data_IF_103022969932
#
_entry.id   IF_103022969932
#
_cell.length_a   1.000
_cell.length_b   1.000
_cell.length_c   1.000
_cell.angle_alpha   90.00
_cell.angle_beta   90.00
_cell.angle_gamma   90.00
#
_symmetry.space_group_name_H-M   'P 1'
#
loop_
_entity.id
_entity.type
_entity.pdbx_description
1 polymer ?
#
# COMPACT_ATOMS: atom_id res chain seq x y z
N UNK A 1 -55.94 -34.15 13.92
CA UNK A 1 -54.58 -33.96 13.83
C UNK A 1 -54.02 -33.58 15.21
N UNK A 2 -53.49 -34.44 16.11
CA UNK A 2 -52.77 -34.34 17.41
C UNK A 2 -51.89 -33.02 17.31
N UNK A 3 -51.87 -32.11 18.20
CA UNK A 3 -51.28 -30.87 18.61
C UNK A 3 -50.43 -31.68 19.13
N UNK A 4 -49.01 -31.13 18.99
CA UNK A 4 -47.66 -32.17 20.10
C UNK A 4 -47.66 -30.82 21.04
N UNK A 5 -47.53 -31.48 22.33
CA UNK A 5 -47.50 -30.52 23.60
C UNK A 5 -46.14 -29.90 23.75
N UNK A 6 -46.75 -28.27 24.20
CA UNK A 6 -45.43 -27.65 24.35
C UNK A 6 -44.44 -28.57 25.65
N UNK A 7 -43.11 -28.59 25.25
CA UNK A 7 -42.34 -28.98 26.27
C UNK A 7 -42.68 -28.14 27.35
N UNK A 8 -42.66 -28.28 28.96
CA UNK A 8 -42.87 -27.62 30.04
C UNK A 8 -41.55 -27.65 30.70
N UNK A 9 -40.72 -26.05 29.93
CA UNK A 9 -39.51 -26.13 30.51
C UNK A 9 -39.09 -25.36 32.20
N UNK A 10 -38.89 -25.92 32.43
CA UNK A 10 -39.33 -25.08 34.09
C UNK A 10 -38.35 -24.19 34.16
N UNK A 11 -38.59 -22.87 35.54
CA UNK A 11 -38.03 -21.89 35.01
C UNK A 11 -36.62 -21.68 34.94
N UNK A 12 -36.13 -22.65 36.01
CA UNK A 12 -34.21 -22.74 36.76
C UNK A 12 -33.73 -23.10 35.34
N UNK A 13 -34.03 -24.97 34.69
CA UNK A 13 -33.72 -24.82 33.10
C UNK A 13 -33.57 -24.06 32.01
N UNK A 14 -34.19 -22.91 31.95
CA UNK A 14 -34.34 -21.66 31.16
C UNK A 14 -33.04 -21.07 31.57
N UNK A 15 -32.66 -20.69 33.06
CA UNK A 15 -32.01 -19.70 33.15
C UNK A 15 -30.84 -20.59 33.38
N UNK A 16 -30.36 -21.61 33.65
CA UNK A 16 -29.20 -22.32 33.52
C UNK A 16 -28.60 -22.16 31.88
N UNK A 17 -29.84 -22.83 30.89
CA UNK A 17 -29.65 -22.59 29.63
C UNK A 17 -29.51 -21.66 29.12
N UNK A 18 -29.58 -20.11 29.98
CA UNK A 18 -29.70 -19.06 28.85
C UNK A 18 -28.19 -18.38 29.85
N UNK A 19 -27.62 -19.26 31.05
CA UNK A 19 -25.86 -19.11 31.50
C UNK A 19 -25.19 -19.64 30.91
N UNK A 20 -25.42 -20.59 30.35
CA UNK A 20 -24.23 -21.33 29.34
C UNK A 20 -24.50 -20.43 28.46
N UNK A 21 -25.54 -20.25 27.58
CA UNK A 21 -25.64 -19.75 26.34
C UNK A 21 -24.62 -18.40 26.63
N UNK A 22 -24.57 -17.75 27.21
CA UNK A 22 -23.85 -16.51 27.92
C UNK A 22 -22.39 -16.87 27.83
N UNK A 23 -21.97 -17.67 28.05
CA UNK A 23 -20.30 -18.61 28.59
C UNK A 23 -19.86 -18.89 26.81
N UNK A 24 -21.02 -19.57 26.53
CA UNK A 24 -20.10 -19.91 24.91
C UNK A 24 -20.54 -19.15 24.08
N UNK A 25 -21.38 -17.64 24.12
CA UNK A 25 -20.95 -16.65 23.80
C UNK A 25 -19.34 -15.98 23.74
N UNK A 26 -19.28 -15.69 25.17
CA UNK A 26 -18.38 -14.97 25.53
C UNK A 26 -16.97 -15.42 24.93
N UNK A 27 -16.99 -17.21 24.92
CA UNK A 27 -15.96 -17.74 24.24
C UNK A 27 -15.48 -17.89 23.10
N UNK A 28 -16.84 -17.60 22.41
CA UNK A 28 -16.73 -17.40 20.72
C UNK A 28 -15.95 -16.17 20.81
N UNK A 29 -16.54 -15.24 21.42
CA UNK A 29 -15.71 -13.33 21.10
C UNK A 29 -14.81 -14.15 21.10
N UNK A 30 -14.30 -14.58 22.71
CA UNK A 30 -12.57 -14.62 22.72
C UNK A 30 -12.04 -15.30 21.91
N UNK A 31 -12.58 -16.40 21.45
CA UNK A 31 -11.89 -17.30 19.87
C UNK A 31 -11.86 -16.80 18.42
N UNK A 32 -12.65 -15.86 18.31
CA UNK A 32 -12.94 -14.96 17.62
C UNK A 32 -11.44 -13.80 17.45
N UNK A 33 -10.81 -12.97 18.39
CA UNK A 33 -10.18 -12.22 18.98
C UNK A 33 -8.80 -13.17 18.48
N UNK A 34 -9.02 -13.97 19.12
CA UNK A 34 -7.19 -15.15 19.36
C UNK A 34 -7.30 -15.27 17.81
N UNK A 35 -8.18 -16.06 16.81
CA UNK A 35 -7.71 -16.39 15.69
C UNK A 35 -7.20 -14.71 14.94
N UNK A 36 -8.42 -13.88 15.02
CA UNK A 36 -7.68 -12.75 14.40
C UNK A 36 -6.62 -12.33 14.45
N UNK A 37 -6.02 -12.37 16.03
CA UNK A 37 -4.56 -12.68 16.12
C UNK A 37 -3.49 -13.28 15.54
N UNK A 38 -3.81 -14.18 15.74
CA UNK A 38 -2.87 -15.18 14.77
C UNK A 38 -2.78 -15.25 13.50
N UNK A 39 -3.61 -14.99 12.75
CA UNK A 39 -3.82 -14.73 11.33
C UNK A 39 -3.11 -13.17 11.21
N UNK A 40 -3.47 -12.47 12.23
CA UNK A 40 -2.25 -10.88 12.01
C UNK A 40 -0.89 -11.31 11.50
N UNK A 41 -0.71 -12.04 12.91
CA UNK A 41 0.77 -12.55 13.48
C UNK A 41 1.38 -13.30 12.04
N UNK A 42 0.48 -14.07 11.64
CA UNK A 42 0.94 -15.13 10.61
C UNK A 42 0.96 -13.98 9.12
N UNK A 43 0.52 -13.10 8.67
CA UNK A 43 0.28 -12.00 7.70
C UNK A 43 1.65 -11.43 8.06
N UNK A 44 2.00 -11.01 9.00
CA UNK A 44 3.41 -10.47 9.20
C UNK A 44 4.82 -11.53 9.01
N UNK A 45 4.34 -12.32 9.51
CA UNK A 45 5.50 -13.21 9.52
C UNK A 45 5.49 -13.55 7.67
N UNK A 46 4.64 -13.59 7.22
CA UNK A 46 4.92 -13.99 5.63
C UNK A 46 5.22 -12.87 4.88
N UNK A 47 4.66 -11.30 5.07
CA UNK A 47 5.09 -9.90 4.77
C UNK A 47 6.74 -10.17 4.98
N UNK A 48 7.12 -10.51 5.97
CA UNK A 48 8.97 -10.34 6.56
C UNK A 48 9.81 -11.19 5.94
N UNK A 49 8.96 -12.20 5.59
CA UNK A 49 9.51 -13.37 4.27
C UNK A 49 9.68 -13.43 3.00
N UNK A 50 9.00 -12.31 2.69
CA UNK A 50 8.40 -11.99 1.02
C UNK A 50 9.20 -11.85 0.57
N UNK A 51 10.44 -12.32 -0.33
CA UNK A 51 11.14 -11.39 -1.19
C UNK A 51 10.58 -10.66 -2.31
N UNK A 52 11.65 -9.65 -2.27
CA UNK A 52 11.06 -8.32 -2.96
C UNK A 52 10.48 -8.81 -4.40
N UNK A 53 9.35 -7.97 -4.91
CA UNK A 53 9.02 -8.90 -6.44
C UNK A 53 9.76 -8.94 -7.62
N UNK A 54 9.81 -9.37 -8.86
CA UNK A 54 10.65 -9.72 -9.12
C UNK A 54 10.45 -8.21 -10.61
N UNK A 55 11.59 -7.00 -10.62
CA UNK A 55 11.56 -6.63 -11.42
C UNK A 55 11.11 -6.66 -13.04
N UNK A 56 9.89 -5.91 -13.38
CA UNK A 56 9.56 -6.18 -14.94
C UNK A 56 10.69 -6.00 -15.95
N UNK A 57 11.96 -5.06 -15.52
CA UNK A 57 12.91 -4.50 -15.66
C UNK A 57 14.10 -5.01 -16.18
N UNK A 58 14.67 -5.36 -14.98
CA UNK A 58 16.47 -6.16 -14.82
C UNK A 58 15.95 -7.44 -14.60
N UNK A 59 14.66 -7.84 -13.99
CA UNK A 59 14.09 -9.22 -13.52
C UNK A 59 15.27 -9.06 -11.93
N UNK A 60 15.58 -8.46 -11.22
CA UNK A 60 16.10 -8.70 -9.97
C UNK A 60 15.49 -8.39 -8.69
N UNK A 61 15.28 -8.81 -7.72
CA UNK A 61 14.46 -8.37 -6.93
C UNK A 61 14.61 -7.42 -6.15
N UNK A 62 13.82 -6.24 -6.87
CA UNK A 62 12.96 -4.75 -6.59
C UNK A 62 11.88 -4.65 -7.35
N UNK A 63 11.40 -3.25 -6.50
CA UNK A 63 9.82 -2.91 -7.45
C UNK A 63 10.85 -1.87 -8.73
N UNK A 64 9.91 -1.94 -10.13
CA UNK A 64 10.24 -1.63 -11.40
C UNK A 64 10.29 0.05 -11.54
N UNK A 65 9.76 0.67 -10.08
CA UNK A 65 10.00 1.79 -9.84
C UNK A 65 11.37 2.31 -9.45
N UNK A 66 12.28 1.46 -8.41
CA UNK A 66 13.59 1.17 -8.18
C UNK A 66 14.27 0.69 -9.23
N UNK A 67 14.57 0.29 -10.00
CA UNK A 67 15.33 0.13 -10.94
C UNK A 67 16.36 1.16 -10.94
N UNK A 68 17.90 1.11 -10.99
CA UNK A 68 18.44 1.89 -11.20
C UNK A 68 19.13 1.80 -13.15
N UNK A 69 18.26 1.32 -13.77
CA UNK A 69 18.70 1.05 -15.18
C UNK A 69 18.44 2.91 -15.73
N UNK A 70 19.05 3.29 -17.03
CA UNK A 70 18.70 4.25 -17.72
C UNK A 70 17.47 4.63 -17.80
N UNK A 71 16.80 6.04 -18.11
CA UNK A 71 15.57 6.43 -18.18
C UNK A 71 15.48 5.57 -19.75
N UNK A 72 16.35 6.24 -21.05
CA UNK A 72 15.75 5.79 -21.93
C UNK A 72 15.77 4.08 -22.00
N UNK A 73 16.37 3.03 -21.48
CA UNK A 73 16.53 1.41 -21.49
C UNK A 73 14.71 1.28 -20.69
N UNK A 74 14.73 1.87 -19.50
CA UNK A 74 13.89 1.51 -19.13
C UNK A 74 12.30 1.86 -19.82
N UNK A 75 12.39 3.11 -20.61
CA UNK A 75 11.23 3.79 -21.55
C UNK A 75 11.10 2.22 -22.84
N UNK A 76 12.04 1.72 -23.42
CA UNK A 76 12.12 0.80 -24.57
C UNK A 76 12.12 -0.73 -23.68
N UNK A 77 12.09 -0.65 -22.36
CA UNK A 77 12.19 -2.34 -22.57
C UNK A 77 10.33 -2.39 -21.80
N UNK A 78 9.71 -1.05 -21.67
CA UNK A 78 8.68 -1.15 -21.21
C UNK A 78 7.48 -0.92 -22.41
N UNK A 79 8.14 -0.27 -23.23
CA UNK A 79 7.48 -0.66 -24.74
C UNK A 79 7.64 -1.83 -25.47
N UNK A 80 8.41 -2.50 -25.45
CA UNK A 80 8.94 -3.57 -26.02
C UNK A 80 7.92 -5.30 -25.26
N UNK A 81 7.53 -4.59 -23.59
CA UNK A 81 7.09 -5.71 -23.24
C UNK A 81 5.18 -4.97 -22.87
N UNK A 82 5.11 -4.14 -23.59
CA UNK A 82 3.66 -3.52 -23.45
C UNK A 82 3.58 -3.60 -21.89
N UNK A 83 4.19 -2.43 -21.08
CA UNK A 83 3.85 -2.85 -19.75
C UNK A 83 3.13 -1.23 -19.76
N UNK A 84 2.41 -1.41 -18.82
CA UNK A 84 2.36 0.19 -18.33
C UNK A 84 3.25 1.36 -18.03
N UNK A 85 3.03 2.57 -18.48
CA UNK A 85 4.15 3.58 -18.20
C UNK A 85 3.61 4.03 -17.10
N UNK A 86 2.38 4.21 -16.55
CA UNK A 86 1.71 4.98 -15.64
C UNK A 86 1.78 4.18 -13.94
N UNK A 87 2.14 2.63 -14.36
CA UNK A 87 2.35 2.13 -13.13
C UNK A 87 3.11 0.82 -12.99
N UNK A 88 3.94 1.19 -14.19
CA UNK A 88 4.88 0.00 -14.31
C UNK A 88 4.98 -1.32 -14.29
N UNK A 89 3.33 -1.87 -14.08
CA UNK A 89 3.10 -3.22 -14.27
C UNK A 89 2.52 -4.04 -15.38
N UNK A 90 2.72 -5.75 -15.63
CA UNK A 90 2.36 -5.57 -17.02
C UNK A 90 0.61 -6.03 -16.82
N UNK A 91 0.45 -5.58 -16.25
CA UNK A 91 -1.32 -5.82 -16.24
C UNK A 91 -1.23 -5.01 -17.48
N UNK A 92 -2.38 -5.96 -18.37
CA UNK A 92 -3.28 -5.49 -19.67
C UNK A 92 -4.27 -4.47 -19.48
N UNK A 93 -4.15 -3.27 -18.97
CA UNK A 93 -5.13 -2.19 -18.94
C UNK A 93 -4.35 -1.09 -19.90
N UNK A 94 -5.74 -0.28 -20.31
CA UNK A 94 -5.44 0.87 -20.90
C UNK A 94 -5.03 2.29 -19.81
N UNK A 95 -4.46 3.11 -20.44
CA UNK A 95 -4.13 3.97 -19.53
C UNK A 95 -5.01 4.64 -18.40
N UNK A 96 -6.65 4.69 -19.53
CA UNK A 96 -7.72 5.53 -18.67
C UNK A 96 -7.83 4.42 -17.80
N UNK A 97 -7.70 3.29 -17.43
CA UNK A 97 -7.90 2.53 -16.05
C UNK A 97 -7.00 2.02 -15.46
N UNK A 98 -6.17 2.71 -15.43
CA UNK A 98 -5.03 2.60 -14.49
C UNK A 98 -5.25 3.09 -13.20
N UNK A 99 -5.63 2.36 -11.98
CA UNK A 99 -5.32 2.70 -10.77
C UNK A 99 -4.51 4.50 -10.30
N UNK A 100 -2.83 3.86 -10.74
CA UNK A 100 -1.99 4.68 -10.78
C UNK A 100 -2.86 6.41 -11.06
N UNK A 101 -3.82 6.54 -11.86
CA UNK A 101 -3.78 7.11 -12.28
C UNK A 101 -4.54 8.21 -11.09
N UNK A 102 -5.39 7.56 -9.73
CA UNK A 102 -6.04 8.61 -9.17
C UNK A 102 -5.19 8.48 -7.74
N UNK A 103 -3.95 8.01 -7.90
CA UNK A 103 -2.44 8.10 -7.58
C UNK A 103 -2.03 9.32 -7.70
N UNK A 104 -1.94 10.55 -7.81
CA UNK A 104 -1.04 11.54 -8.49
C UNK A 104 0.29 11.86 -8.33
N UNK A 105 0.85 11.69 -7.02
CA UNK A 105 2.12 11.43 -6.51
C UNK A 105 3.10 10.61 -7.04
N UNK A 106 2.36 9.20 -7.82
CA UNK A 106 3.52 8.84 -8.64
C UNK A 106 3.80 9.10 -10.33
N UNK A 107 3.07 10.19 -10.18
CA UNK A 107 3.15 10.56 -11.93
C UNK A 107 4.06 11.88 -11.77
N UNK A 108 4.44 12.00 -13.09
CA UNK A 108 5.20 13.34 -13.39
C UNK A 108 4.17 14.33 -13.59
N UNK A 109 5.08 15.00 -12.75
CA UNK A 109 4.07 16.60 -12.47
C UNK A 109 5.01 17.67 -13.54
N UNK A 110 6.26 17.44 -14.14
CA UNK A 110 6.84 18.19 -15.23
C UNK A 110 5.77 18.94 -16.28
N UNK A 111 5.55 20.27 -16.51
CA UNK A 111 4.56 20.53 -17.11
C UNK A 111 4.70 20.03 -18.69
N UNK A 112 5.91 19.89 -18.93
CA UNK A 112 6.49 19.79 -20.50
C UNK A 112 5.92 18.46 -21.05
N UNK A 113 5.85 17.38 -19.90
CA UNK A 113 5.09 16.49 -20.21
C UNK A 113 3.92 15.93 -20.23
N UNK A 114 3.00 17.44 -18.86
CA UNK A 114 1.57 17.25 -19.28
C UNK A 114 0.94 17.88 -20.71
N UNK A 115 1.50 18.77 -21.26
CA UNK A 115 1.18 19.65 -22.51
C UNK A 115 1.28 18.21 -23.47
N UNK A 116 2.27 17.66 -23.78
CA UNK A 116 1.92 16.48 -25.14
C UNK A 116 1.13 15.36 -25.05
N UNK A 117 0.75 15.14 -23.24
CA UNK A 117 -0.36 14.12 -23.03
C UNK A 117 0.24 12.92 -22.93
N UNK A 118 1.52 12.84 -22.54
CA UNK A 118 2.86 12.04 -22.07
C UNK A 118 2.84 11.38 -20.50
N UNK A 119 1.53 11.03 -20.10
CA UNK A 119 1.71 10.71 -18.93
C UNK A 119 2.56 9.50 -18.46
N UNK A 120 3.14 9.76 -17.25
CA UNK A 120 4.22 8.52 -17.08
C UNK A 120 4.47 8.65 -15.57
N UNK A 121 5.15 7.44 -15.15
CA UNK A 121 5.64 7.06 -13.40
C UNK A 121 7.01 8.62 -13.34
N UNK A 122 6.83 9.06 -12.24
CA UNK A 122 7.94 10.01 -12.14
C UNK A 122 9.07 9.22 -12.46
N UNK A 123 9.57 8.05 -11.70
CA UNK A 123 10.94 7.30 -12.14
C UNK A 123 11.19 6.79 -13.35
N UNK A 124 10.59 7.10 -14.62
CA UNK A 124 10.74 7.06 -16.04
C UNK A 124 10.68 8.38 -16.89
N UNK A 125 10.69 9.78 -15.81
CA UNK A 125 10.49 11.14 -16.77
C UNK A 125 12.34 10.81 -17.22
N UNK A 126 12.38 11.59 -18.70
CA UNK A 126 13.81 11.87 -19.34
C UNK A 126 14.49 13.19 -19.03
N UNK A 127 13.27 13.89 -18.36
CA UNK A 127 13.63 15.35 -17.59
C UNK A 127 14.21 15.33 -15.77
N UNK A 128 13.91 14.55 -15.30
CA UNK A 128 14.34 14.29 -13.94
C UNK A 128 16.16 13.91 -14.00
N UNK A 129 16.01 13.16 -15.19
CA UNK A 129 17.78 12.02 -15.48
C UNK A 129 18.55 13.39 -15.55
N UNK A 130 18.65 14.29 -16.19
CA UNK A 130 18.83 15.39 -15.80
C UNK A 130 19.41 16.50 -14.75
N UNK A 131 18.31 16.69 -13.71
CA UNK A 131 18.49 17.21 -12.48
C UNK A 131 19.58 16.34 -11.73
N UNK A 132 20.56 16.49 -11.09
CA UNK A 132 21.31 15.92 -10.14
C UNK A 132 20.29 16.63 -8.73
N UNK A 133 20.28 16.38 -7.23
CA UNK A 133 19.58 17.00 -6.64
C UNK A 133 20.21 18.06 -5.71
N UNK A 134 19.69 19.28 -5.65
CA UNK A 134 20.41 19.96 -4.84
C UNK A 134 19.77 19.95 -3.47
N UNK A 135 20.30 18.97 -2.82
CA UNK A 135 20.04 19.09 -1.41
C UNK A 135 21.29 20.32 -0.58
N UNK A 136 20.27 21.47 -0.39
CA UNK A 136 21.09 22.28 0.45
C UNK A 136 20.23 22.80 1.68
N UNK A 137 20.52 22.53 2.85
CA UNK A 137 19.65 23.25 4.42
C UNK A 137 19.84 24.03 4.02
N UNK A 138 19.21 25.20 4.13
CA UNK A 138 19.42 26.29 5.14
C UNK A 138 19.80 26.20 6.71
N UNK A 139 20.75 26.50 6.48
CA UNK A 139 21.72 26.99 7.62
C UNK A 139 21.13 28.82 8.13
N UNK A 140 20.39 28.86 9.11
CA UNK A 140 20.00 29.95 9.65
C UNK A 140 21.02 30.29 10.83
N UNK A 141 22.12 30.33 10.47
CA UNK A 141 23.05 31.79 11.65
C UNK A 141 22.61 32.71 11.45
N UNK A 142 22.00 33.60 12.70
CA UNK A 142 22.17 34.93 13.38
C UNK A 142 23.33 35.11 13.64
N UNK A 143 23.67 35.91 12.60
CA UNK A 143 25.09 36.56 13.31
C UNK A 143 24.87 37.83 14.02
N UNK A 144 25.57 37.75 14.82
CA UNK A 144 25.94 39.29 16.12
C UNK A 144 25.66 40.56 15.70
N UNK A 145 25.25 41.31 16.92
CA UNK A 145 24.97 42.42 17.20
C UNK A 145 24.75 42.62 18.66
N UNK A 146 25.92 43.05 19.88
CA UNK A 146 26.81 44.11 19.85
C UNK A 146 25.59 45.71 20.63
N UNK A 147 25.95 46.00 21.75
CA UNK A 147 25.71 47.01 22.49
C UNK A 147 24.92 47.01 23.91
N UNK A 148 24.33 47.64 24.93
CA UNK A 148 25.86 48.11 25.91
C UNK A 148 24.98 48.28 26.70
N UNK A 149 25.48 48.73 28.27
CA UNK A 149 25.43 49.79 29.55
C UNK A 149 24.13 49.31 30.11
N UNK A 150 23.74 48.95 31.41
CA UNK A 150 23.75 49.59 32.49
C UNK A 150 23.68 48.13 33.46
#
# INVERSE_FOLDING_TARGET
>A
MSKRPAPAFNAKETEEMMQEAKRMAATYQCKEMLDAARHHKQREQIQANKPPPKCGICRQNHFARDCNRPVKEKIDILKQKKMCLLCLTKDKHLPIHCKTLHFTKSLCDNKICGKNYSFHHVSICPLESAASPNLSPLTLSPAQGMEEAN
#
